data_IF_055149250425
#
_entry.id   IF_055149250425
#
_cell.length_a   1.000
_cell.length_b   1.000
_cell.length_c   1.000
_cell.angle_alpha   90.00
_cell.angle_beta   90.00
_cell.angle_gamma   90.00
#
_symmetry.space_group_name_H-M   'P 1'
#
loop_
_entity.id
_entity.type
_entity.pdbx_description
1 polymer ?
#
# COMPACT_ATOMS: atom_id res chain seq x y z
N UNK A 1 1.99 -17.83 -5.93
CA UNK A 1 2.49 -16.29 -5.80
C UNK A 1 1.45 -15.51 -6.62
N UNK A 2 0.68 -14.36 -5.40
CA UNK A 2 -0.10 -13.67 -6.25
C UNK A 2 0.55 -12.48 -6.18
N UNK A 3 0.46 -11.31 -7.06
CA UNK A 3 0.67 -9.66 -7.42
C UNK A 3 -0.07 -8.97 -7.47
N UNK A 4 -0.01 -8.14 -5.80
CA UNK A 4 -1.01 -7.15 -5.86
C UNK A 4 -0.59 -5.94 -6.33
N UNK A 5 -1.06 -5.13 -7.48
CA UNK A 5 -0.71 -3.57 -8.04
C UNK A 5 -1.78 -2.59 -7.73
N UNK A 6 -1.79 -2.18 -6.52
CA UNK A 6 -2.32 -0.88 -5.68
C UNK A 6 -2.51 -0.27 -6.46
N UNK A 7 -3.60 0.81 -6.40
CA UNK A 7 -4.02 2.31 -6.86
C UNK A 7 -3.70 2.89 -6.48
N UNK A 8 -2.45 3.00 -5.56
CA UNK A 8 -1.88 4.12 -4.50
C UNK A 8 -1.34 5.33 -4.97
N UNK A 9 -2.46 6.28 -5.35
CA UNK A 9 -2.30 7.17 -6.45
C UNK A 9 -2.44 8.53 -5.76
N UNK A 10 -2.26 9.69 -5.88
CA UNK A 10 -2.48 10.80 -5.65
C UNK A 10 -3.48 11.38 -6.80
N UNK A 11 -4.38 12.05 -6.70
CA UNK A 11 -5.51 12.91 -7.32
C UNK A 11 -4.86 14.19 -7.80
N UNK A 12 -3.79 15.01 -7.53
CA UNK A 12 -2.67 15.68 -8.06
C UNK A 12 -1.62 15.45 -8.93
N UNK A 13 -0.98 14.72 -8.70
CA UNK A 13 0.35 13.81 -8.77
C UNK A 13 0.38 12.53 -9.59
N UNK A 14 -0.11 12.20 -10.67
CA UNK A 14 -0.66 10.64 -10.83
C UNK A 14 0.29 9.19 -10.68
N UNK A 15 1.69 9.71 -10.45
CA UNK A 15 2.66 8.77 -10.18
C UNK A 15 3.42 8.97 -9.00
N UNK A 16 2.70 10.18 -7.94
CA UNK A 16 3.43 10.18 -6.57
C UNK A 16 1.90 9.65 -5.60
N UNK A 17 2.91 9.27 -4.99
CA UNK A 17 1.78 8.64 -3.67
C UNK A 17 0.85 9.90 -3.33
N UNK A 18 -0.16 9.87 -2.65
CA UNK A 18 -1.20 10.74 -1.85
C UNK A 18 -0.44 10.64 -0.56
N UNK A 19 0.65 11.52 -0.01
CA UNK A 19 1.39 11.48 1.36
C UNK A 19 0.97 12.56 1.91
N UNK A 20 -0.62 11.85 2.95
CA UNK A 20 -0.75 13.70 3.96
C UNK A 20 0.22 13.62 4.84
N UNK A 21 0.79 14.91 5.30
CA UNK A 21 1.62 15.14 6.66
C UNK A 21 0.19 14.93 7.99
N UNK A 22 1.54 13.77 8.55
CA UNK A 22 1.06 13.14 9.67
C UNK A 22 -0.55 13.41 10.67
N UNK A 23 -0.34 15.48 10.58
CA UNK A 23 -1.10 16.04 11.52
C UNK A 23 -2.69 16.33 10.42
N UNK A 24 -2.54 16.54 9.19
CA UNK A 24 -3.97 16.25 8.77
C UNK A 24 -4.73 14.74 8.61
N UNK A 25 -5.67 14.41 9.58
CA UNK A 25 -6.60 13.44 9.66
C UNK A 25 -7.36 13.95 8.16
N UNK A 26 -7.42 13.49 6.91
CA UNK A 26 -8.43 13.41 6.25
C UNK A 26 -8.42 11.78 5.93
N UNK A 27 -10.05 11.40 6.53
CA UNK A 27 -10.69 10.03 6.74
C UNK A 27 -10.95 9.26 5.16
N UNK A 28 -9.89 9.63 4.24
CA UNK A 28 -10.19 9.47 3.07
C UNK A 28 -9.14 8.20 2.46
N UNK A 29 -8.06 7.29 3.34
CA UNK A 29 -7.37 6.11 2.96
C UNK A 29 -7.13 5.10 3.90
N UNK A 30 -7.96 5.48 5.09
CA UNK A 30 -7.79 3.89 6.17
C UNK A 30 -8.41 2.35 5.56
N UNK A 31 -8.67 2.43 4.50
CA UNK A 31 -9.21 1.00 4.09
C UNK A 31 -9.38 1.32 2.92
N UNK A 32 -8.32 0.32 2.08
CA UNK A 32 -7.93 0.35 0.33
C UNK A 32 -8.53 -1.34 0.34
N UNK A 33 -9.20 -1.84 -0.34
CA UNK A 33 -9.49 -3.18 -1.10
C UNK A 33 -8.05 -4.35 -1.39
N UNK A 34 -7.09 -3.44 -1.68
CA UNK A 34 -6.31 -4.12 -1.88
C UNK A 34 -5.50 -4.33 -0.52
N UNK A 35 -5.33 -4.06 0.25
CA UNK A 35 -5.08 -4.34 1.45
C UNK A 35 -5.52 -5.08 2.51
N UNK A 36 -6.95 -4.81 2.34
CA UNK A 36 -7.97 -6.79 2.72
C UNK A 36 -7.63 -8.02 2.12
N UNK A 37 -7.21 -7.61 0.81
CA UNK A 37 -7.12 -8.53 -0.12
C UNK A 37 -5.92 -9.07 0.44
N UNK A 38 -5.07 -8.12 0.25
CA UNK A 38 -3.62 -8.92 1.22
C UNK A 38 -3.60 -9.73 2.28
N UNK A 39 -4.35 -8.79 3.44
CA UNK A 39 -4.67 -9.49 4.17
C UNK A 39 -5.19 -11.11 4.43
N UNK A 40 -6.29 -11.26 3.64
CA UNK A 40 -6.90 -12.57 3.32
C UNK A 40 -5.77 -13.49 2.90
N UNK A 41 -5.18 -13.18 1.54
CA UNK A 41 -4.24 -14.42 1.20
C UNK A 41 -3.28 -14.63 1.97
N UNK A 42 -2.29 -13.60 3.09
CA UNK A 42 -1.89 -14.09 3.77
C UNK A 42 -2.48 -15.21 5.15
N UNK A 43 -3.35 -14.54 5.18
CA UNK A 43 -4.32 -15.41 6.19
C UNK A 43 -4.51 -16.85 5.45
N UNK A 44 -4.57 -16.76 4.51
CA UNK A 44 -4.47 -18.21 3.73
C UNK A 44 -3.34 -19.09 3.33
N UNK A 45 -2.35 -18.70 3.76
CA UNK A 45 -0.73 -19.29 3.46
C UNK A 45 -0.24 -18.24 2.58
N UNK A 46 -1.07 -18.22 1.61
CA UNK A 46 -0.40 -17.74 0.10
C UNK A 46 0.62 -16.65 0.35
N UNK A 47 1.26 -17.12 -0.78
CA UNK A 47 2.36 -16.17 -1.34
C UNK A 47 2.24 -14.85 -2.07
N UNK A 48 2.47 -13.93 -1.62
CA UNK A 48 2.02 -12.82 -1.54
C UNK A 48 3.52 -11.39 -1.83
N UNK A 49 3.18 -10.71 -3.00
CA UNK A 49 4.45 -9.61 -3.11
C UNK A 49 3.32 -8.27 -3.67
N UNK A 50 3.66 -7.37 -3.06
CA UNK A 50 3.14 -5.32 -3.60
C UNK A 50 3.65 -5.12 -4.41
N UNK A 51 3.18 -4.97 -5.65
CA UNK A 51 3.94 -4.43 -6.55
C UNK A 51 2.99 -2.49 -7.32
N UNK A 52 4.40 -1.81 -6.00
CA UNK A 52 4.10 -0.16 -6.16
C UNK A 52 4.42 0.45 -7.34
N UNK A 53 3.42 1.11 -8.34
CA UNK A 53 3.86 1.48 -9.79
C UNK A 53 4.11 3.28 -9.37
N UNK A 54 3.57 3.62 -8.04
CA UNK A 54 3.70 5.35 -7.42
C UNK A 54 5.23 5.35 -6.80
N UNK A 55 5.84 6.90 -6.49
CA UNK A 55 6.79 7.29 -5.74
C UNK A 55 6.23 6.86 -4.66
N UNK A 56 5.86 6.24 -3.73
CA UNK A 56 5.34 6.32 -2.19
C UNK A 56 6.57 6.14 -0.96
N UNK A 57 7.83 7.74 -0.75
CA UNK A 57 9.21 7.51 -0.09
C UNK A 57 8.35 6.62 1.43
N UNK A 58 7.12 6.83 2.00
CA UNK A 58 6.62 6.27 3.58
C UNK A 58 6.14 5.14 3.24
N UNK A 59 6.48 4.22 2.16
CA UNK A 59 5.54 3.44 1.80
C UNK A 59 5.32 2.35 3.16
N UNK A 60 6.95 1.79 4.06
CA UNK A 60 7.20 0.90 4.65
C UNK A 60 6.08 1.80 6.24
N UNK A 61 6.13 2.94 6.38
CA UNK A 61 5.53 3.06 7.21
C UNK A 61 4.21 3.34 7.24
N UNK A 62 4.06 3.07 6.05
CA UNK A 62 2.00 3.09 5.53
C UNK A 62 2.15 1.72 5.59
N UNK A 63 2.39 0.54 4.97
CA UNK A 63 2.08 -1.07 5.56
C UNK A 63 2.22 -1.42 6.83
N UNK A 64 3.46 -0.66 7.61
CA UNK A 64 3.71 -0.89 8.83
C UNK A 64 1.93 -0.44 9.92
N UNK A 65 1.81 0.90 9.03
CA UNK A 65 0.33 1.07 9.94
C UNK A 65 -0.78 0.30 9.27
N UNK A 66 -0.78 -0.14 8.39
CA UNK A 66 -1.52 -1.47 7.54
C UNK A 66 -1.36 -2.94 8.66
N UNK A 67 -0.47 -3.10 9.40
CA UNK A 67 -0.25 -4.77 9.59
C UNK A 67 0.52 -5.45 9.11
N UNK A 68 0.81 -4.84 7.63
CA UNK A 68 1.67 -5.65 6.91
C UNK A 68 3.18 -5.45 6.36
N UNK A 69 3.99 -4.98 7.34
CA UNK A 69 5.44 -4.80 7.71
C UNK A 69 6.01 -6.13 6.79
N UNK A 70 5.53 -7.48 7.09
CA UNK A 70 6.38 -8.33 6.47
C UNK A 70 6.21 -8.88 5.08
N UNK A 71 5.16 -8.12 4.52
CA UNK A 71 4.98 -8.18 2.95
C UNK A 71 6.02 -8.02 2.27
N UNK A 72 6.25 -9.08 0.91
CA UNK A 72 7.48 -8.59 0.08
C UNK A 72 6.61 -7.34 -0.78
N UNK A 73 7.43 -6.63 -1.16
CA UNK A 73 7.25 -5.37 -2.38
C UNK A 73 8.41 -4.91 -3.07
N UNK A 74 7.94 -5.08 -4.14
CA UNK A 74 9.03 -4.10 -5.45
C UNK A 74 8.14 -2.94 -5.71
N UNK A 75 9.21 -2.41 -5.52
CA UNK A 75 8.90 -0.86 -5.59
C UNK A 75 9.49 -0.39 -7.39
N UNK A 76 9.07 0.68 -8.33
CA UNK A 76 9.18 0.84 -9.09
C UNK A 76 10.53 1.93 -9.22
N UNK A 77 10.34 2.69 -8.08
CA UNK A 77 10.62 3.92 -7.90
C UNK A 77 11.84 3.74 -6.55
#
# INVERSE_FOLDING_TARGET
MYRFIPSWYSNVFKWHANETPGREKRDGYEFDDTVNQVRMFLSAGEDVEIMVLAYMPRMRSFLHRQGLSGVRVFSVF
#
